data_IF_383964193754
#
_entry.id   IF_383964193754
#
_cell.length_a   1.000
_cell.length_b   1.000
_cell.length_c   1.000
_cell.angle_alpha   90.00
_cell.angle_beta   90.00
_cell.angle_gamma   90.00
#
_symmetry.space_group_name_H-M   'P 1'
#
loop_
_entity.id
_entity.type
_entity.pdbx_description
1 polymer ?
#
# COMPACT_ATOMS: atom_id res chain seq x y z
N UNK A 1 -2.25 17.36 -9.28
CA UNK A 1 -2.95 17.16 -8.16
C UNK A 1 -1.57 17.32 -7.05
N UNK A 2 -0.58 15.83 -6.80
CA UNK A 2 0.33 16.10 -5.80
C UNK A 2 1.33 17.16 -5.92
N UNK A 3 1.85 17.73 -6.85
CA UNK A 3 2.62 18.91 -7.16
C UNK A 3 1.80 20.13 -6.97
N UNK A 4 0.33 20.09 -6.86
CA UNK A 4 -0.29 21.31 -6.11
C UNK A 4 -0.39 21.25 -4.71
N UNK A 5 -0.15 20.13 -4.21
CA UNK A 5 -0.22 20.30 -2.95
C UNK A 5 1.31 20.24 -2.50
N UNK A 6 2.09 20.39 -2.91
CA UNK A 6 3.17 20.68 -2.49
C UNK A 6 4.71 19.71 -2.81
N UNK A 7 4.19 18.40 -3.14
CA UNK A 7 5.03 16.94 -3.09
C UNK A 7 5.98 17.06 -4.65
N UNK A 8 6.45 17.13 -4.60
CA UNK A 8 8.06 16.96 -5.48
C UNK A 8 7.39 15.29 -5.92
N UNK A 9 6.94 14.96 -7.40
CA UNK A 9 6.66 13.72 -7.87
C UNK A 9 7.77 13.33 -8.84
N UNK A 10 7.91 11.96 -8.68
CA UNK A 10 8.64 10.74 -9.32
C UNK A 10 7.02 10.01 -10.06
N UNK A 11 7.15 9.80 -11.15
CA UNK A 11 6.33 8.17 -12.25
C UNK A 11 7.12 7.57 -12.35
N UNK A 12 7.01 6.33 -11.05
CA UNK A 12 8.54 5.25 -11.10
C UNK A 12 8.08 4.42 -12.36
N UNK A 13 6.96 3.89 -12.73
CA UNK A 13 6.44 3.06 -13.82
C UNK A 13 5.14 3.29 -13.74
N UNK A 14 4.21 2.26 -14.82
CA UNK A 14 3.26 2.50 -15.24
C UNK A 14 2.80 0.91 -15.81
N UNK A 15 4.00 -0.10 -15.66
CA UNK A 15 4.41 -1.35 -16.23
C UNK A 15 4.47 -2.20 -14.64
N UNK A 16 4.30 -1.96 -13.57
CA UNK A 16 4.42 -2.50 -12.29
C UNK A 16 3.66 -3.72 -12.26
N UNK A 17 4.39 -5.64 -12.07
CA UNK A 17 3.88 -6.59 -12.18
C UNK A 17 4.59 -7.50 -11.03
N UNK A 18 4.14 -8.56 -10.60
CA UNK A 18 4.84 -9.33 -9.89
C UNK A 18 3.58 -9.38 -8.48
N UNK A 19 4.64 -10.62 -8.06
CA UNK A 19 3.58 -10.51 -6.49
C UNK A 19 3.27 -9.57 -5.29
N UNK A 20 2.42 -9.12 -5.34
CA UNK A 20 2.24 -8.14 -4.38
C UNK A 20 2.52 -8.11 -3.13
N UNK A 21 2.82 -8.96 -2.66
CA UNK A 21 3.88 -8.57 -0.99
C UNK A 21 5.02 -8.47 -1.12
N UNK A 22 5.71 -8.84 -2.36
CA UNK A 22 7.26 -8.47 -2.27
C UNK A 22 7.28 -7.17 -3.33
N UNK A 23 6.43 -6.73 -4.11
CA UNK A 23 6.01 -5.61 -4.65
C UNK A 23 5.89 -4.59 -3.70
N UNK A 24 5.13 -4.77 -2.47
CA UNK A 24 4.72 -3.55 -1.22
C UNK A 24 6.73 -3.59 -0.77
N UNK A 25 7.11 -5.04 -0.17
CA UNK A 25 8.54 -4.31 -0.05
C UNK A 25 9.74 -3.25 -0.94
N UNK A 26 9.54 -3.92 -1.69
CA UNK A 26 10.32 -3.03 -2.68
C UNK A 26 9.68 -0.98 -2.80
N UNK A 27 8.39 -0.81 -2.74
CA UNK A 27 7.83 0.42 -2.22
C UNK A 27 8.21 0.68 -0.93
N UNK A 28 7.99 0.27 0.08
CA UNK A 28 9.10 0.31 1.40
C UNK A 28 10.00 0.63 1.30
N UNK A 29 10.98 0.33 0.65
CA UNK A 29 12.53 0.27 0.38
C UNK A 29 12.80 1.86 0.02
N UNK A 30 12.12 1.85 -1.50
CA UNK A 30 11.88 3.50 -1.75
C UNK A 30 12.04 4.66 -0.92
N UNK A 31 10.77 4.35 -0.20
CA UNK A 31 10.09 4.55 0.76
C UNK A 31 11.74 5.53 1.98
N UNK A 32 11.97 4.72 2.48
CA UNK A 32 13.43 4.23 3.38
C UNK A 32 14.25 4.87 2.30
N UNK A 33 14.29 4.78 0.99
CA UNK A 33 15.89 5.75 0.56
C UNK A 33 15.53 7.29 0.10
N UNK A 34 14.06 7.40 0.36
CA UNK A 34 13.34 8.94 -0.07
C UNK A 34 13.78 9.41 1.61
N UNK A 35 13.39 9.19 2.22
CA UNK A 35 13.40 9.16 4.21
C UNK A 35 15.32 9.30 4.11
N UNK A 36 16.19 8.66 3.97
CA UNK A 36 17.26 8.81 4.74
C UNK A 36 18.11 9.34 3.55
N UNK A 37 18.08 9.35 2.37
CA UNK A 37 19.06 10.40 1.37
C UNK A 37 18.57 11.74 0.39
N UNK A 38 17.37 11.18 0.81
CA UNK A 38 16.22 12.27 -0.88
C UNK A 38 16.48 12.08 -2.19
N UNK A 39 16.71 10.80 -2.16
CA UNK A 39 17.13 9.55 -3.67
C UNK A 39 15.96 8.99 -3.83
N UNK A 40 14.75 8.98 -4.79
CA UNK A 40 15.21 9.55 -6.40
C UNK A 40 14.42 10.85 -6.21
N UNK A 41 13.76 11.22 -5.40
CA UNK A 41 13.03 12.56 -5.45
C UNK A 41 12.87 13.38 -4.01
N UNK A 42 13.37 14.19 -4.01
CA UNK A 42 13.03 14.88 -2.49
C UNK A 42 12.31 15.01 -1.80
N UNK A 43 12.18 15.31 -0.39
CA UNK A 43 11.16 15.51 0.54
C UNK A 43 10.29 16.69 0.57
N UNK A 44 9.50 16.96 0.56
CA UNK A 44 8.05 16.32 0.26
C UNK A 44 8.06 15.27 -0.72
N UNK A 45 7.78 14.08 -1.03
CA UNK A 45 7.50 13.43 -2.14
C UNK A 45 6.62 12.33 -2.51
N UNK A 46 6.45 12.83 -3.81
CA UNK A 46 4.94 11.66 -4.02
C UNK A 46 5.86 10.76 -5.28
N UNK A 47 5.98 9.51 -4.79
CA UNK A 47 6.06 8.54 -5.90
C UNK A 47 4.53 7.76 -6.48
N UNK A 48 4.81 7.69 -7.83
CA UNK A 48 3.50 7.22 -8.25
C UNK A 48 4.08 6.29 -8.97
N UNK A 49 3.24 4.78 -9.15
CA UNK A 49 3.28 4.08 -9.92
C UNK A 49 2.07 3.23 -10.25
N UNK A 50 1.95 2.30 -11.73
CA UNK A 50 0.99 1.98 -11.99
C UNK A 50 1.20 0.77 -12.65
N UNK A 51 -0.11 -0.24 -12.63
CA UNK A 51 0.55 -1.65 -13.60
C UNK A 51 -0.67 -2.47 -12.29
N UNK A 52 -0.14 -3.80 -12.69
CA UNK A 52 -1.12 -4.84 -12.16
C UNK A 52 -0.24 -6.14 -11.10
N UNK A 53 -0.28 -5.92 -9.80
CA UNK A 53 -0.14 -7.24 -9.48
C UNK A 53 -0.83 -8.17 -9.03
N UNK A 54 -0.20 -9.61 -8.31
CA UNK A 54 -1.01 -10.73 -8.40
C UNK A 54 -0.36 -11.45 -7.16
N UNK A 55 -1.73 -12.26 -6.41
CA UNK A 55 -1.72 -12.67 -5.10
C UNK A 55 -1.80 -14.54 -5.24
N UNK A 56 -0.89 -14.96 -5.03
CA UNK A 56 -0.49 -16.06 -4.54
C UNK A 56 -1.36 -16.47 -3.36
N UNK A 57 -2.44 -17.21 -3.69
CA UNK A 57 -3.48 -17.59 -2.38
C UNK A 57 -2.36 -18.52 -1.74
N UNK A 58 -2.56 -18.43 -0.26
CA UNK A 58 -1.49 -20.01 0.51
C UNK A 58 -2.65 -20.03 1.27
N UNK A 59 -3.29 -18.74 2.02
CA UNK A 59 -4.45 -18.86 3.37
C UNK A 59 -6.06 -19.14 2.55
N UNK A 60 -6.54 -18.85 3.69
CA UNK A 60 -7.77 -18.61 4.08
C UNK A 60 -8.25 -17.84 4.41
N UNK A 61 -7.87 -16.60 4.28
CA UNK A 61 -8.11 -14.98 4.68
C UNK A 61 -8.90 -14.18 3.45
N UNK A 62 -9.21 -12.77 3.72
CA UNK A 62 -9.99 -12.29 2.91
C UNK A 62 -9.05 -10.96 2.43
N UNK A 63 -9.17 -10.55 1.10
CA UNK A 63 -7.89 -9.54 0.96
C UNK A 63 -8.18 -9.53 -0.48
N UNK A 64 -7.25 -8.34 -0.92
CA UNK A 64 -7.01 -8.25 -2.63
C UNK A 64 -5.47 -7.87 -2.32
N UNK A 65 -4.72 -7.58 -4.07
CA UNK A 65 -3.39 -7.43 -4.15
C UNK A 65 -2.87 -5.98 -3.92
N UNK A 66 -4.12 -4.80 -3.60
CA UNK A 66 -3.62 -3.69 -3.39
C UNK A 66 -3.83 -3.27 -1.68
N UNK A 67 -4.17 -4.15 -1.15
CA UNK A 67 -4.38 -4.44 0.31
C UNK A 67 -3.10 -5.30 0.81
N UNK A 68 -2.54 -6.48 0.53
CA UNK A 68 -1.50 -7.27 0.52
C UNK A 68 -0.16 -6.49 -0.14
N UNK A 69 -0.06 -5.50 -0.70
CA UNK A 69 0.78 -4.84 -1.04
C UNK A 69 0.80 -3.72 -0.01
N UNK A 70 0.05 -3.41 0.49
CA UNK A 70 0.01 -1.98 1.26
C UNK A 70 0.65 -2.87 3.14
N UNK A 71 0.04 -3.76 3.11
CA UNK A 71 0.22 -5.19 4.54
C UNK A 71 1.62 -5.07 4.44
N UNK A 72 2.12 -5.63 3.43
CA UNK A 72 3.59 -5.79 3.36
C UNK A 72 4.66 -4.55 3.65
N UNK A 73 4.42 -3.59 2.83
CA UNK A 73 4.90 -2.45 3.02
C UNK A 73 4.61 -2.14 4.69
N UNK A 74 3.44 -2.39 4.95
CA UNK A 74 3.18 -1.84 6.58
C UNK A 74 4.40 -2.19 7.69
N UNK A 75 4.99 -3.09 7.47
CA UNK A 75 6.01 -4.28 7.92
C UNK A 75 7.01 -3.59 7.83
N UNK A 76 7.91 -3.19 6.87
CA UNK A 76 8.71 -3.11 6.26
C UNK A 76 9.17 -1.45 6.75
N UNK A 77 7.81 -0.90 7.19
CA UNK A 77 7.98 0.89 7.19
C UNK A 77 7.33 1.06 8.55
N UNK A 78 7.53 -0.14 9.05
CA UNK A 78 7.18 0.70 10.33
C UNK A 78 7.94 1.00 11.37
N UNK A 79 7.57 2.01 11.83
CA UNK A 79 8.71 3.50 12.89
C UNK A 79 8.89 4.42 12.22
N UNK A 80 8.74 4.14 10.67
CA UNK A 80 9.20 5.29 9.91
C UNK A 80 8.16 6.21 9.35
N UNK A 81 7.39 7.54 10.41
CA UNK A 81 6.65 8.13 11.11
C UNK A 81 6.16 8.71 9.80
N UNK A 82 7.10 9.52 8.42
CA UNK A 82 7.08 10.33 7.86
C UNK A 82 7.25 9.93 6.43
N UNK A 83 6.51 8.35 5.59
CA UNK A 83 6.69 7.80 5.30
C UNK A 83 5.07 7.00 5.29
N UNK A 84 4.82 6.96 3.95
CA UNK A 84 3.14 6.26 3.93
C UNK A 84 3.00 5.81 2.51
N UNK A 85 2.27 4.32 1.95
CA UNK A 85 2.36 3.68 1.35
C UNK A 85 0.84 3.44 1.00
N UNK A 86 0.39 3.31 -0.24
CA UNK A 86 -0.94 3.20 -0.97
C UNK A 86 -1.10 2.52 -1.66
N UNK A 87 -1.81 1.12 -1.73
CA UNK A 87 -2.23 0.27 -3.34
C UNK A 87 -3.76 0.60 -3.27
N UNK A 88 -4.04 0.84 -4.83
CA UNK A 88 -5.62 1.26 -4.76
C UNK A 88 -6.17 0.48 -6.71
N UNK A 89 -7.00 -0.24 -6.34
CA UNK A 89 -7.51 -0.66 -8.04
C UNK A 89 -8.90 0.27 -8.04
N UNK A 90 -8.56 1.08 -9.69
CA UNK A 90 -9.38 2.20 -10.13
C UNK A 90 -10.56 2.02 -10.28
N UNK A 91 -11.03 0.42 -10.50
CA UNK A 91 -12.28 0.03 -10.61
C UNK A 91 -13.19 0.08 -9.20
N UNK A 92 -12.05 0.51 -7.96
CA UNK A 92 -12.78 0.44 -6.84
C UNK A 92 -13.40 -0.61 -6.10
N UNK A 93 -12.55 -2.09 -6.48
CA UNK A 93 -13.13 -3.26 -5.96
C UNK A 93 -11.31 -4.54 -6.00
N UNK A 94 -10.58 -4.50 -4.96
CA UNK A 94 -9.63 -5.05 -4.75
C UNK A 94 -9.82 -6.51 -3.58
N UNK A 95 -9.64 -7.57 -4.86
CA UNK A 95 -10.33 -9.01 -4.53
C UNK A 95 -11.67 -9.23 -4.23
N UNK A 96 -12.14 -10.12 -3.72
CA UNK A 96 -13.82 -10.60 -3.39
C UNK A 96 -13.86 -9.95 -2.06
N UNK A 97 -13.60 -8.33 -2.00
CA UNK A 97 -13.61 -7.20 -1.06
C UNK A 97 -14.70 -6.04 -1.70
N UNK A 98 -15.23 -5.16 -0.73
CA UNK A 98 -15.74 -3.92 -0.84
C UNK A 98 -14.72 -2.63 -0.89
N UNK A 99 -13.42 -3.15 -0.44
CA UNK A 99 -12.47 -2.17 -0.86
C UNK A 99 -11.45 -2.04 -2.20
N UNK A 100 -11.53 -0.71 -2.40
CA UNK A 100 -10.36 -0.63 -3.93
C UNK A 100 -8.89 -0.77 -3.11
N UNK A 101 -8.51 -0.96 -1.74
CA UNK A 101 -7.47 -0.96 -1.70
C UNK A 101 -7.32 -0.24 0.40
N UNK A 102 -5.98 -0.64 0.35
CA UNK A 102 -5.66 -0.02 1.62
C UNK A 102 -4.75 1.08 1.68
N UNK A 103 -4.14 1.84 2.88
CA UNK A 103 -3.07 2.57 3.48
C UNK A 103 -2.60 2.31 4.74
N UNK A 104 -0.79 2.62 4.16
CA UNK A 104 -0.17 2.23 5.38
C UNK A 104 0.82 3.22 5.53
N UNK A 105 0.75 3.31 6.90
CA UNK A 105 1.84 4.16 7.74
C UNK A 105 2.85 3.79 8.45
N UNK A 106 3.77 4.45 8.89
CA UNK A 106 5.00 3.79 10.13
C UNK A 106 4.37 3.72 11.30
N UNK A 107 2.84 3.74 11.81
CA UNK A 107 2.24 3.64 12.74
C UNK A 107 1.41 2.62 12.74
N UNK A 108 1.28 2.15 11.77
CA UNK A 108 0.13 0.95 11.40
C UNK A 108 0.31 -0.16 11.94
N UNK A 109 2.13 -0.44 12.40
CA UNK A 109 1.94 -1.93 12.68
C UNK A 109 2.19 -1.19 14.47
N UNK A 110 2.15 -0.31 15.24
CA UNK A 110 2.05 0.12 16.56
C UNK A 110 0.48 -0.19 16.70
N UNK A 111 -0.15 0.49 15.96
CA UNK A 111 -1.98 0.68 16.12
C UNK A 111 -2.51 -0.78 15.70
N UNK A 112 -1.96 -1.62 14.74
CA UNK A 112 -2.04 -3.49 15.55
C UNK A 112 -1.70 -3.75 16.50
N UNK A 113 -0.40 -4.07 16.24
CA UNK A 113 -0.16 -3.77 18.12
C UNK A 113 -0.89 -3.95 19.19
N UNK A 114 -1.98 -2.64 19.56
CA UNK A 114 -2.65 -1.91 20.53
C UNK A 114 -3.85 -2.86 20.06
N UNK A 115 -3.85 -3.69 19.09
CA UNK A 115 -5.50 -4.21 18.98
C UNK A 115 -5.18 -5.61 18.57
N UNK A 116 -3.99 -5.97 19.60
CA UNK A 116 -3.87 -7.35 19.42
C UNK A 116 -3.56 -8.52 18.18
N UNK A 117 -3.53 -7.62 16.74
CA UNK A 117 -3.34 -7.82 15.31
C UNK A 117 -2.27 -8.84 14.98
N UNK A 118 -1.94 -9.38 14.21
CA UNK A 118 -0.79 -9.95 13.76
C UNK A 118 -0.26 -9.74 12.49
N UNK A 119 0.23 -8.64 12.00
CA UNK A 119 0.79 -8.38 10.43
C UNK A 119 1.09 -9.35 9.83
N UNK A 120 2.32 -10.21 10.21
CA UNK A 120 2.66 -11.36 9.20
C UNK A 120 1.76 -12.04 8.89
N UNK A 121 1.11 -12.45 10.36
CA UNK A 121 0.28 -13.46 10.17
C UNK A 121 -0.89 -13.38 9.31
N UNK A 122 -0.96 -12.30 9.53
CA UNK A 122 -2.64 -11.81 8.34
C UNK A 122 -1.52 -12.12 6.75
N UNK A 123 -0.64 -11.43 6.85
CA UNK A 123 0.06 -11.53 5.42
C UNK A 123 0.44 -12.99 5.07
N UNK A 124 0.55 -13.97 5.73
CA UNK A 124 0.87 -15.16 5.85
C UNK A 124 -0.46 -16.29 4.76
N UNK A 125 -1.57 -15.45 6.30
CA UNK A 125 -3.10 -16.02 5.59
C UNK A 125 -3.75 -15.28 4.67
N UNK A 126 -3.15 -14.18 3.86
CA UNK A 126 -4.22 -13.77 2.68
C UNK A 126 -5.20 -12.78 3.49
N UNK A 127 -5.08 -12.11 4.71
CA UNK A 127 -6.43 -11.80 5.45
C UNK A 127 -5.83 -10.44 5.71
N UNK A 128 -5.33 -10.13 4.33
CA UNK A 128 -5.33 -7.98 4.22
C UNK A 128 -6.21 -7.47 5.03
N UNK A 129 -7.73 -7.63 4.67
CA UNK A 129 -8.90 -7.20 4.44
C UNK A 129 -9.08 -7.16 6.00
N UNK A 130 -9.31 -8.04 6.77
CA UNK A 130 -9.47 -7.91 8.28
C UNK A 130 -8.48 -7.04 9.04
N UNK A 131 -7.57 -7.50 8.92
CA UNK A 131 -6.67 -6.63 9.14
C UNK A 131 -6.64 -4.86 8.75
N UNK A 132 -7.02 -4.43 7.79
CA UNK A 132 -7.02 -2.89 8.07
C UNK A 132 -8.77 -2.66 8.12
N UNK A 133 -9.70 -3.53 7.97
CA UNK A 133 -10.57 -3.23 8.28
C UNK A 133 -10.69 -2.72 9.87
N UNK A 134 -9.98 -3.46 11.01
CA UNK A 134 -10.57 -3.25 12.22
C UNK A 134 -9.66 -1.69 12.64
N UNK A 135 -8.49 -1.72 11.81
CA UNK A 135 -7.48 -0.49 11.25
C UNK A 135 -8.45 1.54 11.16
N UNK A 136 -9.37 0.72 10.24
CA UNK A 136 -9.77 2.08 9.42
C UNK A 136 -8.86 2.25 8.37
N UNK A 137 -8.09 1.56 7.88
CA UNK A 137 -7.59 1.39 6.96
C UNK A 137 -7.66 1.09 5.39
N UNK A 138 -8.98 0.96 5.32
CA UNK A 138 -9.36 0.73 4.13
C UNK A 138 -10.17 1.57 3.18
N UNK A 139 -9.90 1.70 1.96
CA UNK A 139 -9.94 2.64 0.99
C UNK A 139 -11.49 2.47 0.85
N UNK A 140 -12.50 2.63 0.21
CA UNK A 140 -13.62 2.65 0.24
C UNK A 140 -14.37 3.38 -0.51
N UNK A 141 -14.06 2.92 -2.07
CA UNK A 141 -14.38 4.34 -2.97
C UNK A 141 -16.14 3.87 -3.41
N UNK A 142 -16.66 2.37 -3.58
CA UNK A 142 -17.50 2.00 -4.24
C UNK A 142 -17.08 1.74 -5.33
N UNK A 143 -18.03 1.41 -5.99
CA UNK A 143 -17.59 1.24 -8.05
C UNK A 143 -17.45 2.51 -8.92
N UNK A 144 -16.29 2.19 -8.80
CA UNK A 144 -16.10 3.59 -9.87
C UNK A 144 -16.42 3.95 -11.68
N UNK A 145 -16.99 2.36 -11.99
CA UNK A 145 -17.39 2.23 -13.18
C UNK A 145 -16.75 2.05 -14.49
N UNK A 146 -15.05 2.25 -13.54
CA UNK A 146 -14.02 2.36 -15.10
C UNK A 146 -13.04 1.41 -14.66
N UNK A 147 -12.32 0.93 -15.19
CA UNK A 147 -11.03 -0.16 -14.40
C UNK A 147 -9.55 0.29 -15.37
N UNK A 148 -8.56 0.77 -14.92
CA UNK A 148 -7.01 0.79 -15.80
C UNK A 148 -6.09 0.45 -14.86
N UNK A 149 -6.69 -0.73 -13.91
CA UNK A 149 -6.05 -1.55 -12.82
C UNK A 149 -5.79 -0.79 -11.49
N UNK A 150 -4.03 -1.06 -11.57
CA UNK A 150 -3.99 -0.12 -9.70
C UNK A 150 -3.43 1.09 -10.26
N UNK A 151 -3.41 1.40 -8.97
CA UNK A 151 -2.38 2.67 -8.69
C UNK A 151 -1.79 2.50 -7.29
N UNK A 152 -0.26 3.37 -7.18
CA UNK A 152 0.36 2.77 -5.89
C UNK A 152 1.02 3.99 -5.54
N UNK A 153 0.97 4.81 -4.62
CA UNK A 153 1.38 5.97 -4.21
C UNK A 153 2.61 5.59 -2.80
N UNK A 154 3.89 6.19 -3.02
CA UNK A 154 5.10 6.04 -2.07
C UNK A 154 4.65 7.79 -1.49
N UNK A 155 4.48 8.00 -0.40
CA UNK A 155 4.61 9.46 -0.31
C UNK A 155 5.59 9.52 1.05
N UNK A 156 6.01 10.49 1.46
CA UNK A 156 7.01 10.82 2.51
C UNK A 156 7.28 12.34 2.93
N UNK A 157 6.84 12.94 3.62
CA UNK A 157 6.55 13.93 4.66
C UNK A 157 7.91 15.16 4.42
#
# INVERSE_FOLDING_TARGET
RARELGFNTLLLSTFVEGEAREVGRVFAAVAKEIVHSGQPVPRPACVVAGGETTVTIRGQGKGGRNQELALAAALEIAGLEEAMVIGLATNGTDGPTDAAGALADGTTIQRAQARELDAARSLADNDSYHFFEVLGDLIITGPTNTNVNDLTFVLVF
#
